data_IF_357655863471
#
_entry.id   IF_357655863471
#
_cell.length_a   1.000
_cell.length_b   1.000
_cell.length_c   1.000
_cell.angle_alpha   90.00
_cell.angle_beta   90.00
_cell.angle_gamma   90.00
#
_symmetry.space_group_name_H-M   'P 1'
#
loop_
_entity.id
_entity.type
_entity.pdbx_description
1 polymer ?
#
# COMPACT_ATOMS: atom_id res chain seq x y z
N UNK A 1 -24.41 -7.06 10.96
CA UNK A 1 -23.08 -6.91 11.73
C UNK A 1 -21.84 -7.39 11.51
N UNK A 2 -21.14 -6.96 10.66
CA UNK A 2 -19.83 -7.76 10.09
C UNK A 2 -19.10 -8.21 10.97
N UNK A 3 -19.68 -9.44 11.46
CA UNK A 3 -18.29 -10.14 12.34
C UNK A 3 -16.68 -9.93 11.61
N UNK A 4 -15.65 -9.82 12.34
CA UNK A 4 -14.81 -9.46 11.72
C UNK A 4 -13.77 -10.67 10.73
N UNK A 5 -13.38 -9.83 9.74
CA UNK A 5 -12.78 -11.74 8.91
C UNK A 5 -11.76 -12.61 10.09
N UNK A 6 -11.78 -13.46 9.88
CA UNK A 6 -10.60 -14.15 10.34
C UNK A 6 -9.49 -14.30 10.03
N UNK A 7 -8.58 -14.05 10.12
CA UNK A 7 -7.24 -14.24 9.32
C UNK A 7 -6.66 -15.59 9.28
N UNK A 8 -5.90 -15.58 7.76
CA UNK A 8 -5.24 -16.89 7.33
C UNK A 8 -4.63 -17.97 8.82
N UNK A 9 -4.17 -17.30 9.60
CA UNK A 9 -3.39 -17.85 10.87
C UNK A 9 -4.45 -18.02 11.70
N UNK A 10 -5.29 -17.57 11.80
CA UNK A 10 -6.58 -18.16 12.49
C UNK A 10 -6.88 -19.10 12.19
N UNK A 11 -6.90 -19.40 10.97
CA UNK A 11 -7.45 -20.77 10.29
C UNK A 11 -6.67 -21.69 10.35
N UNK A 12 -5.57 -21.54 10.72
CA UNK A 12 -4.29 -22.58 11.19
C UNK A 12 -3.64 -23.07 9.64
N UNK A 13 -3.65 -21.62 8.69
CA UNK A 13 -2.79 -21.38 7.57
C UNK A 13 -1.85 -20.83 7.89
N UNK A 14 -0.86 -21.59 8.34
CA UNK A 14 1.26 -20.69 8.72
C UNK A 14 2.13 -21.21 7.67
N UNK A 15 1.85 -20.31 6.46
CA UNK A 15 2.89 -20.40 5.90
C UNK A 15 4.71 -19.60 6.43
N UNK A 16 5.15 -20.74 6.03
CA UNK A 16 6.83 -20.75 6.39
C UNK A 16 6.87 -20.69 7.83
N UNK A 17 8.19 -20.56 8.36
CA UNK A 17 8.83 -21.04 9.71
C UNK A 17 9.16 -19.79 10.56
N UNK A 18 9.11 -18.88 10.22
CA UNK A 18 9.49 -17.35 10.86
C UNK A 18 7.88 -17.11 11.57
N UNK A 19 8.18 -16.71 12.90
CA UNK A 19 7.52 -15.74 13.55
C UNK A 19 7.01 -14.41 13.00
N UNK A 20 6.05 -14.40 13.37
CA UNK A 20 5.37 -12.87 12.66
C UNK A 20 5.59 -12.18 14.17
N UNK A 21 5.60 -10.54 13.47
CA UNK A 21 5.82 -9.64 14.94
C UNK A 21 4.47 -9.43 15.84
N UNK A 22 4.45 -8.30 16.15
CA UNK A 22 2.98 -7.80 16.95
C UNK A 22 1.68 -8.41 16.70
N UNK A 23 1.94 -7.12 15.16
CA UNK A 23 0.43 -7.12 14.24
C UNK A 23 0.44 -7.87 13.69
N UNK A 24 1.36 -8.38 12.89
CA UNK A 24 1.34 -9.52 11.79
C UNK A 24 0.88 -8.52 10.33
N UNK A 25 1.93 -7.54 10.40
CA UNK A 25 1.72 -6.21 9.71
C UNK A 25 3.06 -5.54 9.05
N UNK A 26 3.13 -5.04 8.06
CA UNK A 26 3.70 -3.84 7.60
C UNK A 26 4.20 -3.09 8.68
N UNK A 27 3.88 -2.39 9.68
CA UNK A 27 3.66 -1.79 10.47
C UNK A 27 4.61 -2.58 12.10
N UNK A 28 4.87 -3.65 11.88
CA UNK A 28 5.49 -4.06 13.00
C UNK A 28 7.23 -4.02 12.40
N UNK A 29 7.44 -3.49 11.35
CA UNK A 29 8.74 -2.56 10.99
C UNK A 29 9.12 -1.48 11.31
N UNK A 30 9.89 -1.16 12.68
CA UNK A 30 9.52 0.49 13.08
C UNK A 30 9.93 1.11 12.32
N UNK A 31 8.86 2.52 12.92
CA UNK A 31 9.05 3.56 12.27
C UNK A 31 8.01 3.91 10.89
N UNK A 32 7.17 2.48 10.41
CA UNK A 32 6.48 1.97 8.80
C UNK A 32 5.00 2.44 9.75
N UNK A 33 3.82 3.37 8.71
CA UNK A 33 3.13 3.88 9.21
C UNK A 33 1.92 3.20 8.20
N UNK A 34 0.87 3.18 7.95
CA UNK A 34 -0.05 2.96 6.73
C UNK A 34 -1.68 3.35 7.20
N UNK A 35 -2.14 5.16 6.11
CA UNK A 35 -3.33 5.47 6.12
C UNK A 35 -4.01 4.79 5.52
N UNK A 36 -5.10 4.84 5.06
CA UNK A 36 -6.36 4.37 4.60
C UNK A 36 -7.69 5.17 4.28
N UNK A 37 -7.89 5.34 3.42
CA UNK A 37 -9.37 6.24 2.70
C UNK A 37 -10.26 5.22 1.85
N UNK A 38 -11.63 4.42 2.67
CA UNK A 38 -12.34 4.01 1.62
C UNK A 38 -13.54 4.55 1.19
N UNK A 39 -13.48 4.83 -0.07
CA UNK A 39 -14.92 4.93 -0.81
C UNK A 39 -15.76 3.79 -1.35
N UNK A 40 -16.48 3.99 -0.61
CA UNK A 40 -18.27 3.17 -0.96
C UNK A 40 -19.09 4.24 -1.22
N UNK A 41 -19.46 4.37 -2.17
CA UNK A 41 -20.48 5.42 -2.46
C UNK A 41 -21.94 4.63 -3.78
N UNK A 42 -22.67 5.05 -3.39
CA UNK A 42 -23.68 4.45 -4.16
C UNK A 42 -23.78 2.84 -4.20
N UNK A 43 -24.31 3.02 -6.27
CA UNK A 43 -23.87 1.54 -6.34
C UNK A 43 -23.07 1.03 -7.20
N UNK A 44 -21.72 2.13 -7.52
CA UNK A 44 -20.73 2.04 -8.64
C UNK A 44 -19.84 2.36 -8.08
N UNK A 45 -19.30 3.24 -6.87
CA UNK A 45 -17.70 3.85 -6.22
C UNK A 45 -17.38 2.93 -5.32
N UNK A 46 -16.84 2.22 -5.54
CA UNK A 46 -15.85 0.76 -4.76
C UNK A 46 -14.19 0.88 -5.22
N UNK A 47 -13.70 2.15 -4.50
CA UNK A 47 -12.41 2.66 -4.49
C UNK A 47 -11.85 3.08 -3.29
N UNK A 48 -10.43 3.57 -3.36
CA UNK A 48 -9.63 4.11 -2.38
C UNK A 48 -7.99 4.57 -2.45
N UNK A 49 -7.52 4.49 -1.37
CA UNK A 49 -5.92 5.39 -1.68
C UNK A 49 -5.08 4.51 0.18
N UNK A 50 -4.68 4.24 -0.04
CA UNK A 50 -3.18 3.70 1.17
C UNK A 50 -2.26 4.20 1.00
N UNK A 51 -1.74 4.69 1.53
CA UNK A 51 -0.60 5.72 1.93
C UNK A 51 0.16 4.77 2.87
N UNK A 52 1.94 4.44 2.68
CA UNK A 52 2.19 3.78 3.28
C UNK A 52 4.00 4.92 3.21
N UNK A 53 4.06 4.91 4.90
CA UNK A 53 5.63 5.54 5.11
C UNK A 53 6.65 5.07 5.83
N UNK A 54 7.90 4.60 5.13
CA UNK A 54 8.39 3.95 5.77
C UNK A 54 8.92 4.20 6.91
N UNK A 55 9.25 6.06 7.52
CA UNK A 55 9.46 6.27 8.68
C UNK A 55 8.76 7.24 8.91
N UNK A 56 8.89 7.98 10.48
CA UNK A 56 8.27 8.80 10.54
C UNK A 56 8.88 10.68 10.75
N UNK A 57 9.99 10.40 10.07
CA UNK A 57 10.69 11.38 9.60
C UNK A 57 10.26 12.33 8.38
N UNK A 58 10.90 13.66 8.04
CA UNK A 58 10.44 14.07 7.11
C UNK A 58 11.15 12.94 5.73
N UNK A 59 10.99 12.52 4.84
CA UNK A 59 11.75 11.32 4.06
C UNK A 59 11.71 12.22 2.89
N UNK A 60 11.10 13.68 2.56
CA UNK A 60 12.58 14.42 1.75
C UNK A 60 13.64 14.51 2.14
N UNK A 61 13.94 15.07 3.09
CA UNK A 61 15.43 15.29 3.78
C UNK A 61 15.90 13.84 4.50
N UNK A 62 15.03 12.95 4.50
CA UNK A 62 16.21 11.68 4.99
C UNK A 62 15.03 10.71 3.99
N UNK A 63 15.88 10.39 3.02
CA UNK A 63 15.38 9.52 1.96
C UNK A 63 15.61 7.98 2.51
N UNK A 64 14.98 7.30 2.27
CA UNK A 64 14.92 5.92 2.36
C UNK A 64 15.83 4.65 1.10
N UNK A 65 16.23 3.96 1.23
CA UNK A 65 16.75 3.20 0.61
C UNK A 65 15.89 2.71 -0.02
N UNK A 66 15.44 2.11 -1.78
CA UNK A 66 14.46 1.55 -2.43
C UNK A 66 14.81 0.82 -3.50
N UNK A 67 14.46 0.31 -3.87
CA UNK A 67 14.09 -0.50 -5.31
C UNK A 67 12.99 -1.06 -5.33
N UNK A 68 12.75 -1.30 -7.01
CA UNK A 68 11.39 -1.85 -7.97
C UNK A 68 11.68 -2.68 -9.00
N UNK A 69 10.91 -3.57 -8.93
CA UNK A 69 11.18 -4.68 -9.80
C UNK A 69 9.61 -4.95 -10.60
N UNK A 70 9.86 -5.03 -11.63
CA UNK A 70 8.19 -5.11 -12.60
C UNK A 70 8.36 -6.39 -13.07
N UNK A 71 7.16 -7.12 -12.48
CA UNK A 71 6.90 -8.70 -13.00
C UNK A 71 6.19 -8.54 -13.97
N UNK A 72 5.12 -7.19 -13.60
CA UNK A 72 4.21 -7.17 -15.38
C UNK A 72 4.03 -5.78 -15.37
N UNK A 73 4.53 -5.35 -16.48
CA UNK A 73 4.80 -3.77 -17.02
C UNK A 73 3.73 -3.02 -17.22
N UNK A 74 2.05 -3.81 -17.39
CA UNK A 74 0.47 -3.36 -17.87
C UNK A 74 0.26 -2.18 -16.71
N UNK A 75 0.78 -1.23 -16.25
CA UNK A 75 0.46 -1.00 -15.49
C UNK A 75 1.48 0.64 -15.38
N UNK A 76 1.48 1.70 -14.29
CA UNK A 76 2.15 2.59 -14.04
C UNK A 76 2.31 2.39 -12.21
N UNK A 77 3.73 2.79 -12.44
CA UNK A 77 4.64 2.87 -10.89
C UNK A 77 5.18 4.34 -11.40
N UNK A 78 4.67 5.16 -10.64
CA UNK A 78 4.96 6.47 -10.54
C UNK A 78 6.18 6.81 -9.78
N UNK A 79 6.86 7.41 -10.23
CA UNK A 79 8.11 7.76 -9.15
C UNK A 79 9.76 6.47 -9.72
N UNK A 80 9.11 5.35 -10.53
CA UNK A 80 9.97 4.43 -10.25
C UNK A 80 11.70 4.42 -11.11
N UNK A 81 11.43 5.50 -11.80
CA UNK A 81 12.66 5.97 -12.32
C UNK A 81 14.02 6.85 -11.18
N UNK A 82 13.39 7.16 -10.34
CA UNK A 82 14.31 7.86 -9.14
C UNK A 82 14.42 6.69 -8.26
N UNK A 83 13.68 5.58 -8.20
CA UNK A 83 13.84 4.54 -7.56
C UNK A 83 14.99 3.68 -8.34
N UNK A 84 14.90 3.77 -9.80
CA UNK A 84 15.84 2.71 -10.45
C UNK A 84 17.12 3.51 -10.66
N UNK A 85 16.96 4.92 -10.75
CA UNK A 85 18.32 5.67 -11.30
C UNK A 85 19.43 5.50 -9.46
N UNK A 86 18.66 5.87 -8.50
CA UNK A 86 19.32 6.46 -7.58
C UNK A 86 19.19 5.42 -6.37
N UNK A 87 18.48 4.81 -6.20
CA UNK A 87 17.86 3.67 -5.38
C UNK A 87 17.63 3.97 -3.92
N UNK A 88 16.98 4.53 -4.20
CA UNK A 88 15.70 5.79 -2.81
C UNK A 88 14.59 6.00 -3.26
N UNK A 89 13.86 6.17 -2.17
CA UNK A 89 12.86 7.20 -2.26
C UNK A 89 12.69 8.03 -1.20
N UNK A 90 11.82 9.48 -1.74
CA UNK A 90 11.83 10.58 -0.74
C UNK A 90 10.38 11.23 -0.26
N UNK A 91 9.40 10.02 -0.79
CA UNK A 91 8.18 10.51 -0.52
C UNK A 91 7.71 9.11 0.04
N UNK A 92 6.13 9.08 0.50
CA UNK A 92 5.25 8.25 1.21
C UNK A 92 5.11 7.93 0.08
N UNK A 93 4.75 6.26 -0.36
CA UNK A 93 4.33 5.30 -1.29
C UNK A 93 2.36 5.48 -1.09
N UNK A 94 1.98 5.96 -2.22
CA UNK A 94 0.67 5.81 -2.43
C UNK A 94 0.02 4.66 -3.16
N UNK A 95 -0.87 3.71 -2.90
CA UNK A 95 -1.59 2.82 -3.57
C UNK A 95 -2.97 3.49 -4.54
N UNK A 96 -3.41 3.39 -5.59
CA UNK A 96 -4.56 4.26 -5.99
C UNK A 96 -5.20 3.15 -6.87
N UNK A 97 -6.19 3.74 -7.48
CA UNK A 97 -7.11 2.79 -8.66
C UNK A 97 -5.91 3.45 -10.13
N UNK A 98 -6.32 2.91 -11.18
CA UNK A 98 -5.32 3.49 -12.00
C UNK A 98 -5.23 4.73 -12.92
N UNK A 99 -6.70 5.13 -12.89
CA UNK A 99 -7.13 6.20 -13.56
C UNK A 99 -6.68 7.91 -12.40
N UNK A 100 -6.38 6.76 -11.09
CA UNK A 100 -6.43 8.13 -10.15
C UNK A 100 -4.66 8.57 -9.60
N UNK A 101 -3.63 7.77 -10.32
CA UNK A 101 -2.42 7.80 -10.18
C UNK A 101 -1.96 9.40 -10.38
N UNK A 102 -2.30 10.01 -11.35
CA UNK A 102 -1.78 11.63 -11.48
C UNK A 102 -2.34 12.57 -10.34
N UNK A 103 -3.88 12.14 -9.69
CA UNK A 103 -3.86 13.27 -8.83
C UNK A 103 -3.51 12.56 -7.41
N UNK A 104 -2.93 11.23 -7.19
CA UNK A 104 -2.16 11.03 -6.05
C UNK A 104 -0.75 11.35 -5.77
N UNK A 105 -0.16 11.71 -7.41
CA UNK A 105 1.11 12.15 -7.25
C UNK A 105 1.08 13.98 -7.46
N UNK A 106 -0.08 14.50 -7.41
CA UNK A 106 -0.32 16.54 -7.58
C UNK A 106 -0.15 16.02 -5.83
N UNK A 107 -1.42 15.25 -5.39
CA UNK A 107 -1.41 15.29 -3.56
C UNK A 107 -0.15 15.05 -2.83
N UNK A 108 0.62 13.91 -3.25
CA UNK A 108 2.41 13.47 -2.68
C UNK A 108 2.98 14.71 -2.88
N UNK A 109 3.21 15.88 -4.03
CA UNK A 109 3.97 16.51 -3.81
C UNK A 109 3.53 17.47 -3.41
N UNK A 110 2.29 18.60 -3.56
CA UNK A 110 1.74 19.03 -2.51
C UNK A 110 1.81 18.93 -0.48
N UNK A 111 1.71 17.70 -0.75
CA UNK A 111 2.06 17.26 0.84
C UNK A 111 3.54 17.62 1.34
N UNK A 112 4.27 16.89 0.46
CA UNK A 112 5.94 16.99 0.50
C UNK A 112 6.23 18.55 0.61
N UNK A 113 6.11 19.50 -0.33
CA UNK A 113 6.14 20.99 -0.12
C UNK A 113 5.94 21.51 1.16
N UNK A 114 4.76 21.20 2.04
CA UNK A 114 3.91 21.77 2.85
C UNK A 114 4.77 21.23 4.37
N UNK A 115 5.49 20.68 4.26
CA UNK A 115 6.66 19.61 5.36
C UNK A 115 7.46 20.77 5.54
N UNK A 116 7.51 20.82 7.08
CA UNK A 116 8.93 21.79 7.64
C UNK A 116 9.85 21.45 7.25
N UNK A 117 10.89 22.29 6.54
CA UNK A 117 12.67 21.90 5.99
C UNK A 117 12.25 21.62 4.46
N UNK A 118 11.07 21.84 3.81
CA UNK A 118 10.87 21.70 2.53
C UNK A 118 11.25 22.86 1.80
N UNK A 119 11.19 24.32 2.20
CA UNK A 119 10.62 25.30 1.62
C UNK A 119 11.70 25.84 0.42
N UNK A 120 12.84 25.01 0.48
CA UNK A 120 13.67 24.82 -0.60
C UNK A 120 13.33 24.18 -1.80
N UNK A 121 12.49 22.96 -1.75
CA UNK A 121 12.47 22.12 -2.43
C UNK A 121 11.94 22.04 -3.83
N UNK A 122 12.49 22.22 -4.96
CA UNK A 122 12.03 22.50 -6.35
C UNK A 122 12.17 21.38 -7.43
N UNK A 123 11.95 19.96 -6.50
CA UNK A 123 11.53 19.15 -7.71
C UNK A 123 10.98 17.95 -5.96
N UNK A 124 10.28 17.23 -6.54
CA UNK A 124 9.54 15.93 -5.99
C UNK A 124 9.42 15.08 -6.62
N UNK A 125 9.74 13.52 -6.82
CA UNK A 125 9.46 12.47 -6.95
C UNK A 125 8.43 11.60 -6.55
N UNK A 126 7.34 11.68 -6.60
CA UNK A 126 6.16 10.72 -6.11
C UNK A 126 5.83 9.32 -6.01
N UNK A 127 6.12 8.37 -5.19
CA UNK A 127 6.11 7.24 -5.77
C UNK A 127 4.32 6.87 -5.69
N UNK A 128 3.64 6.33 -6.51
CA UNK A 128 2.41 6.16 -6.94
C UNK A 128 2.29 4.79 -7.54
N UNK A 129 2.06 3.33 -6.85
CA UNK A 129 1.36 2.27 -7.61
C UNK A 129 -0.22 2.30 -7.94
N UNK A 130 -0.24 1.42 -8.80
CA UNK A 130 -2.03 1.03 -8.88
C UNK A 130 -2.29 -0.27 -8.92
N UNK A 131 -3.72 -0.03 -9.15
CA UNK A 131 -4.47 -1.05 -9.55
C UNK A 131 -5.71 -1.41 -10.19
N UNK A 132 -5.84 -1.69 -11.29
CA UNK A 132 -7.42 -1.23 -11.72
C UNK A 132 -8.51 -2.18 -11.45
N UNK A 133 -9.15 -1.33 -10.74
CA UNK A 133 -10.42 -1.71 -10.31
C UNK A 133 -11.58 -2.00 -10.66
N UNK A 134 -11.79 -1.01 -12.01
CA UNK A 134 -12.98 -0.63 -12.98
C UNK A 134 -13.86 -1.86 -13.21
N UNK A 135 -13.78 -3.19 -12.65
CA UNK A 135 -14.97 -3.93 -12.93
C UNK A 135 -15.89 -3.59 -11.45
N UNK A 136 -15.13 -3.50 -10.19
CA UNK A 136 -16.24 -3.78 -9.45
C UNK A 136 -16.82 -1.73 -9.13
N UNK A 137 -15.51 -0.76 -9.92
CA UNK A 137 -15.98 0.02 -9.57
C UNK A 137 -15.97 0.89 -10.58
N UNK A 138 -16.91 2.10 -10.91
CA UNK A 138 -16.71 2.93 -11.91
C UNK A 138 -15.40 3.67 -12.04
N UNK A 139 -14.70 3.21 -12.94
CA UNK A 139 -13.18 4.00 -12.67
C UNK A 139 -13.16 5.57 -13.37
N UNK A 140 -14.04 5.23 -14.67
CA UNK A 140 -14.38 6.68 -15.17
C UNK A 140 -14.95 7.78 -14.50
N UNK A 141 -15.52 7.56 -13.25
CA UNK A 141 -15.79 8.65 -12.41
C UNK A 141 -14.55 9.22 -11.50
N UNK A 142 -13.63 8.83 -11.62
CA UNK A 142 -12.25 9.64 -10.94
C UNK A 142 -12.78 9.44 -9.35
N UNK A 143 -13.49 8.77 -8.97
CA UNK A 143 -13.83 9.97 -7.77
C UNK A 143 -13.04 9.59 -6.30
N UNK A 144 -11.74 9.13 -6.32
CA UNK A 144 -10.80 9.42 -5.79
C UNK A 144 -10.25 10.79 -6.05
N UNK A 145 -10.41 11.88 -4.88
CA UNK A 145 -9.59 13.18 -5.47
C UNK A 145 -8.28 13.31 -4.37
N UNK A 146 -7.77 14.90 -4.58
CA UNK A 146 -6.74 14.56 -3.49
C UNK A 146 -6.83 15.32 -2.17
N UNK A 147 -7.75 15.26 -1.72
CA UNK A 147 -8.30 15.68 -0.02
C UNK A 147 -8.56 13.76 0.21
N UNK A 148 -8.73 12.98 -0.81
CA UNK A 148 -8.94 11.52 -0.34
C UNK A 148 -7.20 10.74 0.27
N UNK A 149 -6.52 11.46 -0.89
CA UNK A 149 -4.74 10.98 -0.55
C UNK A 149 -4.11 11.91 0.58
N UNK A 150 -4.30 13.51 0.80
CA UNK A 150 -4.26 13.90 1.67
C UNK A 150 -4.64 13.24 3.10
N UNK A 151 -6.21 13.23 3.20
CA UNK A 151 -6.62 12.22 4.45
C UNK A 151 -5.98 10.89 4.45
N UNK A 152 -5.84 10.17 3.66
CA UNK A 152 -4.95 8.99 3.96
C UNK A 152 -3.54 8.94 4.22
N UNK A 153 -2.59 10.18 3.85
CA UNK A 153 -1.38 10.62 4.39
C UNK A 153 -1.40 10.98 6.07
N UNK A 154 -2.57 12.01 6.37
CA UNK A 154 -2.87 12.04 7.34
C UNK A 154 -3.37 11.06 8.85
N UNK A 155 -3.87 10.26 8.33
CA UNK A 155 -4.36 9.33 9.36
C UNK A 155 -3.44 8.05 9.46
N UNK A 156 -2.16 7.98 8.19
CA UNK A 156 -1.40 7.02 8.95
C UNK A 156 -0.79 7.13 10.09
N UNK A 157 -1.02 5.55 10.68
CA UNK A 157 -0.23 5.30 11.95
C UNK A 157 0.45 3.89 11.63
N UNK A 158 1.67 3.52 12.77
CA UNK A 158 1.69 2.30 13.27
C UNK A 158 0.80 1.54 14.54
N UNK A 159 0.84 0.28 14.00
CA UNK A 159 -0.12 -0.72 14.95
C UNK A 159 -0.96 -1.28 13.97
N UNK A 160 -2.34 -2.09 13.92
CA UNK A 160 -2.86 -2.77 13.48
C UNK A 160 -3.27 -2.50 11.98
N UNK A 161 -3.09 -3.06 10.90
CA UNK A 161 -3.62 -2.26 9.48
C UNK A 161 -4.85 -3.17 9.38
N UNK A 162 -5.84 -2.42 8.95
CA UNK A 162 -7.03 -2.62 8.18
C UNK A 162 -6.77 -3.60 6.97
N UNK A 163 -7.40 -4.50 6.73
CA UNK A 163 -7.28 -5.72 5.68
C UNK A 163 -8.46 -6.08 5.09
N UNK A 164 -8.15 -6.40 3.70
CA UNK A 164 -9.59 -6.70 2.64
C UNK A 164 -10.17 -5.49 1.77
N UNK A 165 -11.04 -5.68 1.84
CA UNK A 165 -11.81 -4.03 1.43
C UNK A 165 -11.99 -2.82 1.47
N UNK A 166 -10.67 -2.49 1.72
CA UNK A 166 -9.92 -1.16 2.48
C UNK A 166 -9.28 -0.75 1.41
N UNK A 167 -9.15 0.70 1.75
CA UNK A 167 -8.34 1.64 1.08
C UNK A 167 -8.54 1.13 -0.09
N UNK A 168 -7.02 1.24 -1.34
CA UNK A 168 -6.61 0.96 -2.60
C UNK A 168 -7.30 -0.53 -3.21
N UNK A 169 -7.77 -1.61 -2.10
CA UNK A 169 -8.10 -2.77 -2.17
C UNK A 169 -9.71 -2.38 -2.45
N UNK A 170 -10.51 -1.79 -2.31
CA UNK A 170 -11.66 -1.92 -2.23
C UNK A 170 -12.16 -2.23 -3.32
N UNK A 171 -12.31 -2.08 -4.81
CA UNK A 171 -12.44 -2.19 -5.50
C UNK A 171 -11.92 -3.72 -6.61
N UNK A 172 -10.96 -4.28 -5.89
CA UNK A 172 -10.07 -5.13 -6.56
C UNK A 172 -10.51 -6.37 -6.84
N UNK A 173 -10.43 -6.99 -7.84
CA UNK A 173 -10.54 -8.73 -7.74
C UNK A 173 -8.81 -9.16 -8.18
N UNK A 174 -9.13 -10.32 -7.51
CA UNK A 174 -7.40 -11.49 -7.37
C UNK A 174 -8.19 -12.82 -7.77
N UNK A 175 -7.49 -13.60 -8.72
CA UNK A 175 -7.76 -15.06 -8.84
C UNK A 175 -9.00 -15.43 -9.14
N UNK A 176 -9.98 -14.13 -9.72
CA UNK A 176 -11.58 -14.63 -10.07
C UNK A 176 -12.49 -14.07 -8.34
N UNK A 177 -11.69 -14.09 -7.53
CA UNK A 177 -11.99 -13.58 -6.67
C UNK A 177 -12.09 -12.21 -5.67
N UNK A 178 -12.67 -11.65 -4.70
CA UNK A 178 -12.58 -10.35 -4.18
C UNK A 178 -11.37 -10.63 -3.64
N UNK A 179 -10.28 -9.14 -4.32
CA UNK A 179 -8.93 -8.73 -4.05
C UNK A 179 -9.45 -7.74 -2.85
N UNK A 180 -8.22 -7.03 -2.38
CA UNK A 180 -7.69 -6.16 -1.28
C UNK A 180 -6.76 -5.89 -0.97
N UNK A 181 -6.23 -5.40 0.48
CA UNK A 181 -5.22 -5.25 1.12
C UNK A 181 -4.79 -6.19 1.75
N UNK A 182 -3.70 -6.66 1.84
CA UNK A 182 -3.13 -7.88 2.79
C UNK A 182 -1.84 -7.42 3.24
N UNK A 183 -1.44 -7.81 4.59
CA UNK A 183 -0.29 -7.38 5.53
C UNK A 183 0.54 -8.39 6.16
N UNK A 184 1.50 -8.49 6.34
CA UNK A 184 2.19 -9.66 7.09
C UNK A 184 3.88 -8.70 7.66
N UNK A 185 4.14 -9.96 8.58
CA UNK A 185 5.53 -9.45 8.86
C UNK A 185 6.01 -10.62 9.20
N UNK A 186 7.43 -10.58 9.39
CA UNK A 186 8.04 -12.30 9.90
C UNK A 186 9.59 -11.67 10.67
N UNK A 187 9.79 -11.42 11.40
CA UNK A 187 11.01 -11.26 12.63
C UNK A 187 12.09 -12.34 12.55
N UNK A 188 13.21 -12.20 12.02
CA UNK A 188 14.26 -12.94 11.66
C UNK A 188 15.10 -13.71 13.50
N UNK A 189 15.31 -14.42 13.35
CA UNK A 189 16.48 -14.89 14.58
C UNK A 189 17.62 -13.65 15.02
N UNK A 190 17.99 -13.49 16.10
CA UNK A 190 19.31 -12.46 16.62
C UNK A 190 20.16 -13.16 15.74
N UNK A 191 20.77 -14.35 15.48
CA UNK A 191 21.53 -14.72 14.67
C UNK A 191 22.01 -14.21 13.33
N UNK A 192 20.47 -14.00 12.54
CA UNK A 192 20.54 -13.67 11.44
C UNK A 192 20.32 -11.55 11.58
N UNK A 193 20.51 -11.68 12.59
CA UNK A 193 20.23 -9.38 12.83
C UNK A 193 19.45 -9.15 13.40
N UNK A 194 18.12 -10.15 13.89
CA UNK A 194 17.22 -9.57 14.47
C UNK A 194 15.87 -8.71 14.13
N UNK A 195 16.12 -8.84 12.07
CA UNK A 195 15.50 -7.61 11.89
C UNK A 195 14.41 -8.25 11.44
N UNK A 196 13.10 -7.11 11.65
CA UNK A 196 11.64 -7.51 10.92
C UNK A 196 11.67 -7.39 9.34
N UNK A 197 10.76 -7.96 8.54
CA UNK A 197 10.57 -7.85 7.24
C UNK A 197 8.72 -7.91 7.53
N UNK A 198 8.71 -6.94 7.14
CA UNK A 198 7.15 -6.12 6.50
C UNK A 198 7.07 -6.23 5.55
N UNK A 199 5.50 -6.72 4.77
CA UNK A 199 5.47 -6.74 3.54
C UNK A 199 3.71 -6.40 4.01
N UNK A 200 3.10 -5.18 2.74
CA UNK A 200 1.59 -5.04 2.40
C UNK A 200 1.65 -5.26 1.11
N UNK A 201 0.27 -5.83 0.55
CA UNK A 201 -0.07 -6.56 -1.21
C UNK A 201 -1.13 -5.23 -1.30
N UNK A 202 -1.59 -5.31 -2.31
CA UNK A 202 -2.66 -4.74 -2.68
C UNK A 202 -3.12 -5.42 -4.38
N UNK A 203 -3.97 -6.66 -3.89
CA UNK A 203 -4.04 -7.68 -5.00
C UNK A 203 -5.34 -7.57 -6.25
N UNK A 204 -4.81 -7.68 -7.40
CA UNK A 204 -5.12 -7.57 -8.69
C UNK A 204 -4.89 -8.53 -9.83
N UNK A 205 -4.51 -9.95 -9.76
CA UNK A 205 -3.97 -10.65 -10.27
C UNK A 205 -4.97 -12.04 -11.08
N UNK A 206 -4.18 -12.22 -12.26
CA UNK A 206 -5.24 -13.28 -12.63
C UNK A 206 -4.61 -14.57 -12.18
N UNK A 207 -5.55 -15.83 -12.60
CA UNK A 207 -4.69 -17.08 -12.18
C UNK A 207 -5.90 -18.11 -11.11
N UNK A 208 -5.23 -19.11 -10.40
CA UNK A 208 -6.01 -20.48 -10.12
C UNK A 208 -5.58 -20.10 -8.87
N UNK A 209 -6.35 -19.68 -7.75
CA UNK A 209 -5.79 -19.28 -6.17
C UNK A 209 -5.45 -20.70 -5.83
N UNK A 210 -4.35 -20.43 -4.69
CA UNK A 210 -4.18 -21.96 -4.37
C UNK A 210 -3.80 -21.46 -3.09
N UNK A 211 -4.37 -22.30 -1.93
CA UNK A 211 -4.17 -22.15 -0.56
C UNK A 211 -2.97 -23.14 0.03
N UNK A 212 -1.84 -23.19 0.46
CA UNK A 212 -1.12 -24.20 0.68
C UNK A 212 -0.85 -24.98 -0.27
N UNK A 213 -0.77 -25.06 -1.38
CA UNK A 213 -0.55 -25.80 -2.44
C UNK A 213 -1.69 -26.28 -3.23
N UNK A 214 -2.98 -26.23 -2.28
CA UNK A 214 -4.24 -26.88 -2.94
C UNK A 214 -5.08 -25.89 -3.95
N UNK A 215 -5.83 -26.24 -4.64
CA UNK A 215 -6.47 -25.04 -5.75
C UNK A 215 -7.40 -25.38 -5.54
N UNK A 216 -8.36 -23.84 -4.80
CA UNK A 216 -9.62 -23.76 -4.52
C UNK A 216 -10.16 -23.19 -5.46
#
# INVERSE_FOLDING_TARGET
>A
MNSPRTRARELGIVPGILQPGTWNAITDVQGVKVGQVTLIEGEDIRTGVTAIFPHDGNLFQAKVPAAAVVGNGFGKLMGSTQVEELGETETPIVLTNTLSVPRAAEAIIDWTLMQTGNQEARSVNPVVGETNDGILNNIRRMAVTKEHVMEALDKASSGPVAEGNVGAGTGTICFGWKGGIGTSSRVLPEQLGGYTVGALVQTNFGGVLQIDGIPV
#
